data_IF_394340566882
#
_entry.id   IF_394340566882
#
_cell.length_a   1.000
_cell.length_b   1.000
_cell.length_c   1.000
_cell.angle_alpha   90.00
_cell.angle_beta   90.00
_cell.angle_gamma   90.00
#
_symmetry.space_group_name_H-M   'P 1'
#
loop_
_entity.id
_entity.type
_entity.pdbx_description
1 polymer ?
#
# COMPACT_ATOMS: atom_id res chain seq x y z
N UNK A 1 -22.24 -9.80 9.25
CA UNK A 1 -21.88 -10.88 7.81
C UNK A 1 -22.10 -9.34 7.09
N UNK A 2 -21.57 -9.14 6.04
CA UNK A 2 -21.71 -8.22 4.83
C UNK A 2 -22.83 -8.95 3.80
N UNK A 3 -23.55 -8.18 3.43
CA UNK A 3 -24.77 -8.80 2.17
C UNK A 3 -23.93 -9.26 1.18
N UNK A 4 -24.01 -10.31 -0.05
CA UNK A 4 -23.56 -10.70 -1.09
C UNK A 4 -24.42 -10.26 -1.58
N UNK A 5 -23.97 -9.44 -3.17
CA UNK A 5 -24.38 -9.39 -4.45
C UNK A 5 -24.14 -9.77 -5.66
N UNK A 6 -24.49 -10.53 -6.49
CA UNK A 6 -24.19 -11.46 -7.55
C UNK A 6 -23.67 -9.88 -8.88
N UNK A 7 -22.58 -10.28 -9.50
CA UNK A 7 -21.94 -9.21 -10.03
C UNK A 7 -21.96 -10.24 -11.63
N UNK A 8 -22.85 -9.28 -12.36
CA UNK A 8 -22.74 -9.52 -14.04
C UNK A 8 -22.29 -8.91 -14.75
N UNK A 9 -21.23 -8.91 -15.48
CA UNK A 9 -21.29 -8.34 -16.85
C UNK A 9 -20.64 -9.26 -18.29
N UNK A 10 -21.17 -8.72 -19.92
CA UNK A 10 -20.79 -9.52 -20.28
C UNK A 10 -19.41 -8.88 -20.71
N UNK A 11 -18.55 -9.55 -21.19
CA UNK A 11 -17.25 -9.71 -21.56
C UNK A 11 -16.69 -10.16 -22.74
N UNK A 12 -15.55 -10.27 -23.38
CA UNK A 12 -14.96 -10.81 -24.78
C UNK A 12 -14.94 -12.34 -24.48
N UNK A 13 -15.31 -13.51 -25.17
CA UNK A 13 -15.26 -14.71 -25.56
C UNK A 13 -13.26 -14.70 -25.09
N UNK A 14 -12.46 -13.94 -25.39
CA UNK A 14 -11.36 -14.24 -25.43
C UNK A 14 -10.40 -14.20 -23.95
N UNK A 15 -11.28 -13.09 -22.92
CA UNK A 15 -10.85 -12.59 -21.80
C UNK A 15 -11.61 -13.84 -20.79
N UNK A 16 -12.93 -14.35 -21.42
CA UNK A 16 -13.75 -15.42 -20.17
C UNK A 16 -12.89 -16.84 -20.76
N UNK A 17 -12.38 -16.71 -21.87
CA UNK A 17 -11.03 -17.97 -21.51
C UNK A 17 -10.22 -17.94 -20.56
N UNK A 18 -9.32 -16.25 -20.58
CA UNK A 18 -8.61 -17.04 -19.59
C UNK A 18 -8.33 -16.85 -18.45
N UNK A 19 -9.87 -16.31 -17.50
CA UNK A 19 -10.33 -16.21 -16.18
C UNK A 19 -10.53 -17.30 -16.23
N UNK A 20 -11.46 -18.40 -17.27
CA UNK A 20 -11.75 -19.43 -16.79
C UNK A 20 -10.39 -20.45 -16.32
N UNK A 21 -9.41 -20.57 -17.49
CA UNK A 21 -8.04 -21.18 -17.07
C UNK A 21 -7.26 -20.79 -16.15
N UNK A 22 -7.18 -19.53 -15.45
CA UNK A 22 -6.64 -19.06 -14.17
C UNK A 22 -7.22 -19.76 -13.07
N UNK A 23 -8.73 -19.03 -13.15
CA UNK A 23 -9.34 -19.72 -11.76
C UNK A 23 -9.28 -21.30 -11.57
N UNK A 24 -9.29 -21.75 -12.52
CA UNK A 24 -9.65 -23.99 -12.76
C UNK A 24 -7.99 -24.13 -12.08
N UNK A 25 -6.51 -23.52 -12.43
CA UNK A 25 -5.61 -23.34 -12.39
C UNK A 25 -5.02 -22.93 -10.51
N UNK A 26 -5.90 -22.35 -9.85
CA UNK A 26 -6.18 -21.64 -8.73
C UNK A 26 -7.29 -22.71 -8.30
N UNK A 27 -7.70 -23.45 -8.32
CA UNK A 27 -8.57 -24.55 -7.93
C UNK A 27 -10.14 -23.04 -6.85
N UNK A 28 -10.23 -22.30 -7.78
CA UNK A 28 -11.14 -20.88 -6.85
C UNK A 28 -12.53 -21.85 -7.96
N UNK A 29 -13.28 -21.00 -7.32
CA UNK A 29 -14.72 -21.07 -7.83
C UNK A 29 -14.78 -19.55 -8.72
N UNK A 30 -15.35 -19.50 -9.53
CA UNK A 30 -15.22 -17.91 -10.35
C UNK A 30 -15.55 -16.30 -9.10
N UNK A 31 -16.53 -16.79 -8.24
CA UNK A 31 -17.13 -15.73 -7.01
C UNK A 31 -15.38 -14.97 -6.60
N UNK A 32 -14.72 -16.43 -5.77
CA UNK A 32 -13.90 -16.01 -5.23
C UNK A 32 -12.61 -15.71 -5.85
N UNK A 33 -12.56 -16.25 -7.37
CA UNK A 33 -11.36 -15.87 -8.17
C UNK A 33 -11.96 -14.04 -8.98
N UNK A 34 -12.94 -13.49 -8.80
CA UNK A 34 -13.34 -11.92 -9.10
C UNK A 34 -13.67 -11.22 -8.18
N UNK A 35 -13.72 -11.85 -6.56
CA UNK A 35 -13.52 -10.93 -5.40
C UNK A 35 -12.04 -10.96 -4.92
N UNK A 36 -11.33 -12.03 -5.31
CA UNK A 36 -9.84 -11.65 -5.49
C UNK A 36 -9.12 -10.85 -6.07
N UNK A 37 -9.39 -10.49 -7.68
CA UNK A 37 -9.46 -9.60 -8.55
C UNK A 37 -10.01 -8.70 -8.26
N UNK A 38 -11.63 -8.07 -7.54
CA UNK A 38 -11.82 -6.77 -7.02
C UNK A 38 -11.01 -6.25 -5.90
N UNK A 39 -10.73 -7.42 -4.95
CA UNK A 39 -10.20 -7.22 -3.60
C UNK A 39 -8.77 -6.39 -4.22
N UNK A 40 -7.88 -7.46 -5.05
CA UNK A 40 -6.97 -6.71 -5.59
C UNK A 40 -7.04 -5.59 -6.49
N UNK A 41 -7.61 -5.42 -7.19
CA UNK A 41 -8.17 -3.92 -7.89
C UNK A 41 -8.34 -2.69 -7.03
N UNK A 42 -9.19 -2.77 -5.45
CA UNK A 42 -9.15 -1.95 -5.17
C UNK A 42 -8.40 -1.97 -3.98
N UNK A 43 -7.53 -2.49 -3.38
CA UNK A 43 -6.51 -3.15 -2.21
C UNK A 43 -5.18 -2.49 -3.00
N UNK A 44 -4.52 -2.92 -4.22
CA UNK A 44 -3.46 -3.05 -4.65
C UNK A 44 -3.32 -2.11 -6.03
N UNK A 45 -4.65 -2.18 -7.02
CA UNK A 45 -4.67 -1.09 -7.81
C UNK A 45 -5.20 0.51 -7.34
N UNK A 46 -5.97 0.62 -6.38
CA UNK A 46 -6.12 1.30 -5.41
C UNK A 46 -4.80 1.38 -4.78
N UNK A 47 -3.41 1.29 -5.16
CA UNK A 47 -2.18 1.54 -4.86
C UNK A 47 -1.98 2.36 -4.10
N UNK A 48 -2.23 2.49 -2.38
CA UNK A 48 -2.75 3.57 -1.40
C UNK A 48 -3.23 4.81 -1.81
N UNK A 49 -4.77 4.83 -2.11
CA UNK A 49 -5.12 5.92 -1.98
C UNK A 49 -4.79 6.96 -0.70
N UNK A 50 -3.53 7.62 -1.26
CA UNK A 50 -3.59 8.54 -0.53
C UNK A 50 -4.91 9.53 -0.64
N UNK A 51 -5.66 9.00 0.77
CA UNK A 51 -6.84 10.18 0.96
C UNK A 51 -6.26 11.71 0.29
N UNK A 52 -6.67 12.53 -0.41
CA UNK A 52 -5.58 13.44 -0.95
C UNK A 52 -5.52 14.60 0.05
N UNK A 53 -5.16 14.24 0.98
CA UNK A 53 -4.27 14.64 1.77
C UNK A 53 -2.24 14.17 2.07
N UNK A 54 -2.16 13.03 1.19
CA UNK A 54 -1.01 12.42 1.24
C UNK A 54 0.43 12.87 0.27
N UNK A 55 1.05 13.46 0.32
CA UNK A 55 2.25 13.28 0.03
C UNK A 55 3.63 12.42 -0.10
N UNK A 56 4.15 12.11 -1.15
CA UNK A 56 5.10 11.20 -1.02
C UNK A 56 6.57 12.38 -0.77
N UNK A 57 7.31 12.17 0.15
CA UNK A 57 8.73 13.08 -0.04
C UNK A 57 9.81 12.04 -0.50
N UNK A 58 10.27 11.66 -1.61
CA UNK A 58 11.51 10.85 -1.91
C UNK A 58 12.79 11.76 -1.59
N UNK A 59 13.53 11.43 -0.43
CA UNK A 59 15.29 11.63 -0.31
C UNK A 59 16.45 10.84 -0.69
N UNK A 60 17.65 11.06 -0.80
CA UNK A 60 18.62 10.75 -1.34
C UNK A 60 19.64 10.73 -0.45
N UNK A 61 20.06 9.84 0.23
CA UNK A 61 21.15 9.14 1.65
C UNK A 61 22.14 8.76 0.73
N UNK A 62 23.53 9.10 1.70
CA UNK A 62 24.37 8.50 1.32
C UNK A 62 24.59 7.02 1.75
N UNK A 63 25.15 5.84 1.50
CA UNK A 63 25.57 4.77 1.78
C UNK A 63 25.56 4.27 3.28
N UNK A 64 26.98 5.13 3.69
CA UNK A 64 27.37 5.11 5.09
C UNK A 64 26.28 5.79 5.82
N UNK A 65 24.91 6.77 5.75
CA UNK A 65 23.80 7.10 6.60
C UNK A 65 22.82 6.22 6.36
N UNK A 66 22.83 5.71 5.18
CA UNK A 66 21.60 4.85 5.38
C UNK A 66 22.04 3.46 6.08
N UNK A 67 23.16 2.69 6.18
CA UNK A 67 23.74 2.02 6.95
C UNK A 67 23.23 2.41 8.45
N UNK A 68 23.97 3.50 8.68
CA UNK A 68 23.82 3.75 10.37
C UNK A 68 22.60 3.86 10.74
N UNK A 69 21.24 4.51 9.63
CA UNK A 69 19.75 5.06 9.87
C UNK A 69 19.52 3.29 10.39
N UNK A 70 19.95 2.14 9.17
CA UNK A 70 19.25 0.87 9.81
C UNK A 70 19.95 0.23 10.86
N UNK A 71 21.07 0.52 11.21
CA UNK A 71 21.89 0.25 12.77
C UNK A 71 20.98 0.43 13.89
N UNK A 72 20.77 1.92 14.03
CA UNK A 72 19.98 2.78 14.98
C UNK A 72 18.42 2.16 14.83
N UNK A 73 17.49 1.79 13.68
CA UNK A 73 16.23 1.69 13.88
C UNK A 73 15.71 0.04 14.15
N UNK A 74 17.08 -0.86 13.97
CA UNK A 74 16.88 -1.88 14.45
C UNK A 74 17.46 -2.39 16.28
N UNK A 75 18.30 -1.36 16.25
CA UNK A 75 19.05 -0.86 18.00
C UNK A 75 17.13 -0.59 18.76
N UNK A 76 16.56 0.30 18.37
CA UNK A 76 15.59 0.81 18.91
C UNK A 76 13.88 0.28 19.19
N UNK A 77 13.86 -0.72 17.85
CA UNK A 77 13.00 -1.77 17.22
C UNK A 77 11.69 -0.42 16.37
N UNK A 78 12.30 0.20 15.84
CA UNK A 78 11.33 1.81 15.55
C UNK A 78 11.19 1.44 13.90
N UNK A 79 10.22 1.39 13.04
CA UNK A 79 9.71 1.91 11.78
C UNK A 79 10.79 3.07 11.12
N UNK A 80 11.17 2.62 9.95
CA UNK A 80 12.14 3.58 9.37
C UNK A 80 11.19 5.20 8.98
N UNK A 81 10.07 4.39 8.46
CA UNK A 81 8.39 5.39 8.26
C UNK A 81 7.71 6.38 9.95
N UNK A 82 8.17 5.56 10.92
CA UNK A 82 7.77 6.26 11.85
C UNK A 82 8.82 7.19 12.53
N UNK A 83 9.84 6.75 12.55
CA UNK A 83 11.61 7.30 12.73
C UNK A 83 11.26 9.01 12.16
N UNK A 84 11.56 8.51 10.72
CA UNK A 84 11.36 9.70 9.77
C UNK A 84 9.77 11.30 10.06
N UNK A 85 8.59 10.83 10.08
CA UNK A 85 8.06 11.12 10.96
C UNK A 85 7.82 12.20 12.13
N UNK A 86 8.50 11.07 12.94
CA UNK A 86 8.69 11.94 14.51
C UNK A 86 9.50 12.86 14.62
N UNK A 87 10.92 12.78 13.42
CA UNK A 87 12.23 13.40 13.28
C UNK A 87 11.39 15.18 12.60
N UNK A 88 10.30 14.87 11.61
CA UNK A 88 10.31 15.78 10.80
C UNK A 88 9.22 16.99 11.96
N UNK A 89 8.09 16.30 12.92
CA UNK A 89 7.34 16.65 13.62
C UNK A 89 8.29 17.66 15.08
N UNK A 90 8.85 17.35 15.36
CA UNK A 90 9.69 17.55 16.39
C UNK A 90 10.62 19.00 15.73
N UNK A 91 11.18 18.71 14.31
CA UNK A 91 11.96 19.97 14.17
C UNK A 91 11.12 21.11 13.53
N UNK A 92 9.53 21.06 13.22
CA UNK A 92 8.73 21.72 13.04
C UNK A 92 8.32 22.24 14.61
N UNK A 93 7.49 21.18 15.39
CA UNK A 93 7.54 21.95 16.94
C UNK A 93 8.34 22.99 17.14
N UNK A 94 9.95 22.43 16.69
CA UNK A 94 11.05 22.97 17.52
C UNK A 94 11.27 24.40 16.67
N UNK A 95 10.56 24.80 15.06
CA UNK A 95 10.92 26.21 14.60
C UNK A 95 9.88 26.97 14.92
N UNK A 96 8.42 26.46 15.31
CA UNK A 96 7.42 27.18 15.67
C UNK A 96 7.52 27.83 16.72
N UNK A 97 8.13 27.15 17.75
CA UNK A 97 8.03 27.53 19.00
C UNK A 97 9.44 28.28 19.50
N UNK A 98 10.18 28.53 18.26
CA UNK A 98 11.34 29.91 18.06
C UNK A 98 10.60 30.68 17.48
N UNK A 99 9.37 31.13 17.04
CA UNK A 99 8.71 32.25 16.60
C UNK A 99 7.91 32.80 17.31
N UNK A 100 7.72 32.29 18.65
CA UNK A 100 6.87 33.09 19.87
C UNK A 100 8.01 33.78 20.92
#
# INVERSE_FOLDING_TARGET
MEGRRNLCAQIPESLHAKVRAEQETLEQTLSQYVEMILTEHFEKKGGKTMDGSMRTMAIQLSDELFERLKAHLKREGVSQKQFIIDLIQRALDEAETKVE
#
